data_IF_103932043032
#
_entry.id   IF_103932043032
#
_cell.length_a   1.000
_cell.length_b   1.000
_cell.length_c   1.000
_cell.angle_alpha   90.00
_cell.angle_beta   90.00
_cell.angle_gamma   90.00
#
_symmetry.space_group_name_H-M   'P 1'
#
loop_
_entity.id
_entity.type
_entity.pdbx_description
1 polymer ?
#
# COMPACT_ATOMS: atom_id res chain seq x y z
N UNK A 1 51.22 -6.65 74.77
CA UNK A 1 51.28 -5.79 72.81
C UNK A 1 50.69 -6.56 71.90
N UNK A 2 49.55 -6.37 71.93
CA UNK A 2 48.80 -6.80 71.05
C UNK A 2 47.88 -6.08 69.81
N UNK A 3 48.44 -5.68 68.44
CA UNK A 3 48.12 -5.48 67.25
C UNK A 3 46.73 -6.07 66.82
N UNK A 4 45.89 -5.27 66.85
CA UNK A 4 44.91 -5.83 65.97
C UNK A 4 44.70 -5.43 64.86
N UNK A 5 44.36 -6.00 63.85
CA UNK A 5 44.52 -5.73 62.28
C UNK A 5 42.84 -5.85 62.22
N UNK A 6 42.27 -4.69 61.62
CA UNK A 6 41.23 -4.36 61.22
C UNK A 6 40.72 -4.67 59.49
N UNK A 7 40.55 -5.57 59.24
CA UNK A 7 40.10 -6.12 57.81
C UNK A 7 39.16 -5.63 57.48
N UNK A 8 38.87 -4.15 56.15
CA UNK A 8 37.96 -3.58 55.85
C UNK A 8 37.44 -4.55 54.87
N UNK A 9 36.14 -5.20 54.67
CA UNK A 9 35.53 -5.80 53.58
C UNK A 9 35.07 -4.72 52.36
N UNK A 10 35.19 -4.49 51.99
CA UNK A 10 34.95 -3.48 50.82
C UNK A 10 33.65 -4.26 49.75
N UNK A 11 32.64 -3.95 50.43
CA UNK A 11 31.23 -4.37 49.76
C UNK A 11 31.71 -3.78 48.04
N UNK A 12 32.00 -4.41 46.97
CA UNK A 12 31.09 -3.92 45.82
C UNK A 12 30.02 -4.17 45.57
N UNK A 13 29.39 -3.26 45.75
CA UNK A 13 27.75 -3.00 44.93
C UNK A 13 28.02 -2.98 43.43
N UNK A 14 27.48 -3.93 42.46
CA UNK A 14 27.25 -3.93 41.38
C UNK A 14 26.29 -3.60 40.74
N UNK A 15 26.28 -2.32 40.54
CA UNK A 15 24.77 -1.79 40.32
C UNK A 15 24.58 -2.56 38.57
N UNK A 16 23.29 -3.36 38.96
CA UNK A 16 22.83 -4.86 37.54
C UNK A 16 21.61 -3.58 37.08
N UNK A 17 22.12 -2.83 36.69
CA UNK A 17 20.76 -1.89 35.82
C UNK A 17 20.97 -1.33 34.81
N UNK A 18 21.64 -2.20 33.50
CA UNK A 18 22.28 -2.78 32.08
C UNK A 18 21.01 -3.49 31.68
N UNK A 19 20.64 -4.57 32.19
CA UNK A 19 20.58 -5.23 31.35
C UNK A 19 19.08 -5.61 30.97
N UNK A 20 17.72 -5.13 32.24
CA UNK A 20 16.75 -5.03 32.27
C UNK A 20 15.96 -4.79 31.56
N UNK A 21 16.60 -3.06 30.84
CA UNK A 21 16.27 -2.45 30.59
C UNK A 21 15.91 -2.82 28.77
N UNK A 22 17.33 -3.56 28.32
CA UNK A 22 17.31 -3.87 27.25
C UNK A 22 16.39 -5.47 26.98
N UNK A 23 16.34 -5.92 27.98
CA UNK A 23 15.46 -7.33 27.53
C UNK A 23 13.82 -6.90 27.75
N UNK A 24 13.41 -5.91 28.60
CA UNK A 24 12.12 -5.63 28.20
C UNK A 24 11.39 -4.80 26.81
N UNK A 25 12.72 -4.10 26.24
CA UNK A 25 12.49 -3.45 24.91
C UNK A 25 13.01 -4.38 23.96
N UNK A 26 13.69 -5.54 23.98
CA UNK A 26 13.49 -6.62 23.05
C UNK A 26 12.29 -7.73 23.29
N UNK A 27 11.98 -7.87 24.18
CA UNK A 27 10.60 -8.56 24.43
C UNK A 27 9.55 -8.16 23.95
N UNK A 28 9.67 -6.45 24.20
CA UNK A 28 8.16 -5.71 23.83
C UNK A 28 8.43 -5.78 21.96
N UNK A 29 9.53 -5.31 21.11
CA UNK A 29 9.75 -5.55 20.02
C UNK A 29 9.07 -6.73 19.68
N UNK A 30 10.08 -8.02 20.14
CA UNK A 30 9.01 -9.03 19.52
C UNK A 30 8.07 -9.49 19.89
N UNK A 31 6.93 -9.06 21.01
CA UNK A 31 5.81 -9.31 20.83
C UNK A 31 4.96 -8.74 19.77
N UNK A 32 5.29 -7.43 19.85
CA UNK A 32 4.40 -6.71 18.48
C UNK A 32 4.59 -6.84 17.36
N UNK A 33 6.01 -7.42 17.33
CA UNK A 33 5.91 -8.49 15.89
C UNK A 33 5.39 -9.51 15.76
N UNK A 34 5.10 -10.57 16.88
CA UNK A 34 4.34 -11.51 17.03
C UNK A 34 2.78 -11.26 16.48
N UNK A 35 2.31 -10.35 17.13
CA UNK A 35 1.05 -9.72 17.36
C UNK A 35 0.46 -9.48 15.61
N UNK A 36 1.15 -8.88 14.95
CA UNK A 36 1.52 -7.96 13.35
C UNK A 36 1.30 -9.72 13.07
N UNK A 37 2.33 -10.07 12.44
CA UNK A 37 2.20 -11.59 12.26
C UNK A 37 1.27 -12.26 12.22
N UNK A 38 0.78 -12.22 13.37
CA UNK A 38 -0.18 -12.70 13.83
C UNK A 38 -1.69 -12.47 13.08
N UNK A 39 -1.68 -11.24 13.04
CA UNK A 39 -2.75 -11.03 12.13
C UNK A 39 -2.87 -11.41 10.63
N UNK A 40 -1.09 -10.92 10.27
CA UNK A 40 -1.46 -10.67 8.66
C UNK A 40 -1.77 -12.38 8.21
N UNK A 41 -1.64 -13.29 9.32
CA UNK A 41 -1.37 -14.62 9.24
C UNK A 41 -3.00 -15.22 9.31
N UNK A 42 -4.09 -14.21 9.96
CA UNK A 42 -5.53 -14.73 10.04
C UNK A 42 -5.91 -14.01 8.44
N UNK A 43 -5.53 -13.02 7.54
CA UNK A 43 -6.10 -12.85 6.18
C UNK A 43 -6.03 -13.85 5.68
N UNK A 44 -7.45 -13.48 4.79
CA UNK A 44 -7.10 -15.02 4.31
C UNK A 44 -6.54 -14.30 2.68
N UNK A 45 -5.63 -15.71 2.47
CA UNK A 45 -5.05 -15.38 1.17
C UNK A 45 -5.97 -15.51 -0.40
N UNK A 46 -5.55 -15.08 -1.08
CA UNK A 46 -6.69 -14.90 -2.39
C UNK A 46 -5.24 -16.41 -3.15
N UNK A 47 -6.28 -17.45 -3.13
CA UNK A 47 -5.51 -17.92 -4.19
C UNK A 47 -5.59 -18.84 -5.41
N UNK A 48 -6.23 -17.61 -6.00
CA UNK A 48 -6.56 -17.59 -7.45
C UNK A 48 -5.46 -17.04 -8.40
N UNK A 49 -5.17 -15.65 -7.47
CA UNK A 49 -3.88 -14.43 -8.00
C UNK A 49 -2.49 -15.48 -8.28
N UNK A 50 -1.93 -15.48 -9.09
CA UNK A 50 -0.69 -15.75 -9.06
C UNK A 50 0.58 -14.55 -9.66
N UNK A 51 0.72 -14.05 -8.35
CA UNK A 51 1.58 -12.72 -8.22
C UNK A 51 3.01 -12.98 -8.30
N UNK A 52 3.83 -12.55 -9.00
CA UNK A 52 5.69 -12.73 -8.13
C UNK A 52 5.73 -11.09 -8.55
N UNK A 53 6.84 -11.19 -7.22
CA UNK A 53 7.80 -9.82 -6.99
C UNK A 53 9.35 -10.57 -7.29
N UNK A 54 10.35 -9.65 -8.14
CA UNK A 54 11.18 -10.18 -8.66
C UNK A 54 11.71 -11.62 -8.61
N UNK A 55 10.65 -12.28 -9.66
CA UNK A 55 10.31 -13.58 -9.74
C UNK A 55 9.81 -14.38 -8.58
N UNK A 56 10.26 -14.19 -7.50
CA UNK A 56 9.28 -14.93 -6.13
C UNK A 56 7.90 -14.64 -5.91
N UNK A 57 7.19 -15.92 -6.03
CA UNK A 57 5.26 -15.75 -5.26
C UNK A 57 5.43 -15.23 -4.44
N UNK A 58 4.35 -14.30 -4.94
CA UNK A 58 3.94 -13.62 -3.09
C UNK A 58 1.98 -14.07 -3.00
N UNK A 59 1.62 -14.08 -1.71
CA UNK A 59 0.24 -14.15 -1.11
C UNK A 59 -0.47 -12.64 -1.33
N UNK A 60 -1.20 -12.62 -2.29
CA UNK A 60 -2.30 -11.76 -2.07
C UNK A 60 -3.46 -11.50 -1.28
N UNK A 61 -3.86 -10.69 0.07
CA UNK A 61 -4.85 -11.18 0.72
C UNK A 61 -6.23 -10.31 0.38
N UNK A 62 -7.36 -10.90 0.35
CA UNK A 62 -8.40 -10.35 0.38
C UNK A 62 -9.06 -10.78 -1.46
N UNK A 63 -10.12 -10.75 -0.85
CA UNK A 63 -11.21 -11.61 -2.36
C UNK A 63 -10.83 -11.00 -3.67
N UNK A 64 -10.64 -11.37 -4.68
CA UNK A 64 -10.30 -10.73 -5.91
C UNK A 64 -11.01 -10.17 -6.45
N UNK A 65 -10.96 -8.97 -6.39
CA UNK A 65 -12.11 -8.16 -8.07
C UNK A 65 -12.16 -8.78 -8.92
N UNK A 66 -13.39 -8.94 -9.23
CA UNK A 66 -13.72 -9.02 -11.03
C UNK A 66 -14.38 -8.00 -11.39
N UNK A 67 -15.08 -7.93 -12.69
CA UNK A 67 -16.38 -7.48 -13.91
C UNK A 67 -17.18 -7.46 -12.97
N UNK A 68 -18.60 -6.85 -12.37
CA UNK A 68 -19.43 -6.98 -11.49
C UNK A 68 -19.32 -6.82 -10.38
N UNK A 69 -18.23 -6.99 -9.73
CA UNK A 69 -18.14 -6.60 -8.51
C UNK A 69 -17.80 -5.11 -7.91
N UNK A 70 -18.75 -4.56 -6.74
CA UNK A 70 -18.27 -3.26 -6.15
C UNK A 70 -17.05 -3.68 -5.33
N UNK A 71 -16.44 -1.90 -5.10
CA UNK A 71 -15.28 -1.93 -4.86
C UNK A 71 -15.60 -1.59 -3.18
N UNK A 72 -14.66 -2.31 -2.56
CA UNK A 72 -15.12 -1.94 -0.91
C UNK A 72 -14.54 -0.21 -0.82
N UNK A 73 -14.96 0.46 -0.88
CA UNK A 73 -15.13 2.37 -0.29
C UNK A 73 -14.49 2.02 0.96
N UNK A 74 -13.46 2.08 1.17
CA UNK A 74 -12.70 2.72 2.06
C UNK A 74 -11.65 4.10 1.73
N UNK A 75 -11.83 5.15 2.64
CA UNK A 75 -10.76 5.72 3.06
C UNK A 75 -9.49 5.84 2.81
N UNK A 76 -8.83 6.74 2.02
CA UNK A 76 -7.32 6.96 1.48
C UNK A 76 -6.55 8.21 2.14
N UNK A 77 -5.53 8.50 2.51
CA UNK A 77 -4.67 9.28 2.64
C UNK A 77 -5.00 10.16 1.28
N UNK A 78 -5.09 11.52 1.52
CA UNK A 78 -4.77 12.59 0.20
C UNK A 78 -4.03 13.19 -0.09
N UNK A 79 -3.34 13.57 1.20
CA UNK A 79 -2.70 14.64 1.08
C UNK A 79 -1.21 14.90 2.57
N UNK A 80 -0.19 15.50 2.11
CA UNK A 80 0.92 15.39 3.51
C UNK A 80 -0.02 16.40 4.93
N UNK A 81 -1.18 16.66 4.71
CA UNK A 81 -1.47 17.25 6.08
C UNK A 81 -2.12 15.73 6.80
N UNK A 82 -2.43 14.70 5.84
CA UNK A 82 -3.31 13.28 6.26
C UNK A 82 -4.43 13.45 6.38
N UNK A 83 -4.74 13.97 5.75
CA UNK A 83 -6.54 14.06 5.26
C UNK A 83 -7.12 12.74 4.83
N UNK A 84 -7.51 12.15 4.96
CA UNK A 84 -8.91 11.32 4.64
C UNK A 84 -9.28 11.19 4.21
N UNK A 85 -9.90 10.59 3.07
CA UNK A 85 -11.36 10.78 2.10
C UNK A 85 -11.66 9.34 1.25
N UNK A 86 -13.01 9.59 1.33
CA UNK A 86 -13.32 8.30 0.42
C UNK A 86 -13.24 9.28 -0.95
N UNK A 87 -12.70 8.66 -1.52
CA UNK A 87 -12.67 8.80 -2.88
C UNK A 87 -13.81 8.39 -4.17
N UNK A 88 -14.55 7.69 -3.30
CA UNK A 88 -15.63 6.94 -4.00
C UNK A 88 -17.43 7.46 -3.93
N UNK A 89 -17.33 8.55 -3.00
CA UNK A 89 -18.56 9.19 -2.72
C UNK A 89 -19.27 9.87 -4.11
N UNK A 90 -18.10 10.89 -4.62
CA UNK A 90 -18.36 10.84 -6.50
C UNK A 90 -19.13 9.74 -7.23
N UNK A 91 -19.95 10.37 -8.10
CA UNK A 91 -20.60 9.91 -9.18
C UNK A 91 -19.69 10.03 -10.54
N UNK A 92 -18.57 10.11 -10.37
CA UNK A 92 -17.57 10.15 -11.73
C UNK A 92 -17.43 8.25 -12.22
N UNK A 93 -17.08 8.15 -12.96
CA UNK A 93 -16.16 7.02 -13.84
C UNK A 93 -14.93 7.06 -13.04
N UNK A 94 -14.10 6.11 -12.82
CA UNK A 94 -12.86 6.15 -11.75
C UNK A 94 -12.05 5.02 -12.56
N UNK A 95 -10.59 5.21 -12.77
CA UNK A 95 -9.33 5.10 -13.49
C UNK A 95 -8.38 4.75 -12.11
N UNK A 96 -8.16 3.69 -11.29
CA UNK A 96 -7.42 3.23 -10.08
C UNK A 96 -6.33 2.60 -10.37
N UNK A 97 -4.93 3.12 -10.47
CA UNK A 97 -4.01 2.01 -10.68
C UNK A 97 -3.31 1.77 -9.24
N UNK A 98 -3.13 0.63 -8.63
CA UNK A 98 -2.47 0.11 -7.74
C UNK A 98 -1.33 -0.06 -8.41
N UNK A 99 -0.15 0.15 -7.27
CA UNK A 99 1.12 -0.42 -7.45
C UNK A 99 1.79 -0.54 -6.07
N UNK A 100 2.98 -1.07 -6.24
CA UNK A 100 3.94 -1.09 -5.01
C UNK A 100 4.54 0.12 -4.23
N UNK A 101 5.43 1.00 -5.24
CA UNK A 101 5.81 2.09 -4.64
C UNK A 101 6.08 3.13 -6.17
N UNK A 102 5.72 4.14 -6.03
CA UNK A 102 5.70 5.10 -6.59
C UNK A 102 7.59 5.71 -7.47
N UNK A 103 8.48 5.24 -6.14
CA UNK A 103 9.74 5.21 -6.86
C UNK A 103 10.27 4.17 -7.54
N UNK A 104 9.48 3.18 -7.85
CA UNK A 104 9.93 1.72 -8.55
C UNK A 104 9.88 2.14 -9.93
N UNK A 105 10.64 2.13 -10.88
CA UNK A 105 11.05 2.63 -12.21
C UNK A 105 9.51 2.17 -13.19
N UNK A 106 8.97 1.00 -12.90
CA UNK A 106 7.89 1.09 -13.80
C UNK A 106 6.83 1.50 -13.03
N UNK A 107 6.65 1.51 -12.10
CA UNK A 107 5.42 2.49 -11.12
C UNK A 107 5.30 4.03 -11.50
N UNK A 108 6.52 4.36 -11.38
CA UNK A 108 6.94 5.75 -12.59
C UNK A 108 6.57 5.99 -12.98
N UNK A 109 6.57 5.40 -14.06
CA UNK A 109 6.47 5.32 -15.52
C UNK A 109 5.30 5.10 -15.90
N UNK A 110 4.27 4.03 -15.39
CA UNK A 110 3.09 3.77 -15.79
C UNK A 110 2.20 5.15 -15.22
N UNK A 111 2.25 5.83 -13.95
CA UNK A 111 2.03 7.02 -13.27
C UNK A 111 1.32 8.23 -14.18
N UNK A 112 3.06 8.19 -15.22
CA UNK A 112 3.49 9.67 -16.05
C UNK A 112 2.13 9.14 -16.79
N UNK A 113 2.48 8.00 -17.31
CA UNK A 113 1.63 7.67 -19.00
C UNK A 113 0.07 7.66 -18.46
N UNK A 114 -0.66 7.21 -17.44
CA UNK A 114 -1.82 7.95 -16.88
C UNK A 114 -2.02 9.26 -16.28
N UNK A 115 -1.34 10.08 -16.05
CA UNK A 115 -1.18 11.72 -15.97
C UNK A 115 -1.76 11.98 -17.01
N UNK A 116 -0.63 12.09 -18.25
CA UNK A 116 -1.32 12.50 -19.70
C UNK A 116 -2.16 11.72 -19.95
N UNK A 117 -2.60 10.28 -19.70
CA UNK A 117 -4.00 9.92 -19.90
C UNK A 117 -5.13 10.54 -19.80
N UNK A 118 -5.40 11.19 -18.81
CA UNK A 118 -6.17 12.12 -17.12
C UNK A 118 -6.26 12.87 -18.05
N UNK A 119 -5.25 14.10 -18.70
CA UNK A 119 -5.56 15.04 -19.29
C UNK A 119 -6.65 15.14 -20.41
N UNK A 120 -6.93 13.88 -21.17
CA UNK A 120 -7.86 13.55 -22.17
C UNK A 120 -9.19 13.29 -21.93
N UNK A 121 -9.21 12.96 -20.80
CA UNK A 121 -11.04 12.49 -20.03
C UNK A 121 -11.41 13.56 -18.55
N UNK A 122 -11.75 14.47 -18.59
CA UNK A 122 -11.98 15.51 -17.69
C UNK A 122 -13.11 15.17 -16.76
N UNK A 123 -13.86 14.44 -17.14
CA UNK A 123 -14.92 13.95 -16.77
C UNK A 123 -14.52 12.36 -15.93
N UNK A 124 -13.67 11.95 -16.07
CA UNK A 124 -13.02 10.55 -15.18
C UNK A 124 -12.09 10.97 -13.92
N UNK A 125 -12.12 10.45 -13.48
CA UNK A 125 -11.34 10.33 -12.14
C UNK A 125 -10.22 9.50 -12.27
N UNK A 126 -8.84 9.70 -12.03
CA UNK A 126 -7.69 9.10 -12.06
C UNK A 126 -7.02 9.52 -11.11
N UNK A 127 -6.63 7.78 -10.42
CA UNK A 127 -5.80 7.38 -8.71
C UNK A 127 -4.73 7.01 -9.37
N UNK A 128 -3.85 7.13 -8.31
CA UNK A 128 -2.24 6.45 -8.35
C UNK A 128 -2.64 5.80 -6.60
N UNK A 129 -3.02 4.76 -6.52
CA UNK A 129 -3.02 4.15 -5.25
C UNK A 129 -1.79 3.56 -4.53
N UNK A 130 -0.73 3.55 -3.40
CA UNK A 130 0.24 2.66 -3.34
C UNK A 130 0.04 3.19 -1.45
N UNK A 131 1.16 2.51 -1.27
CA UNK A 131 1.57 2.94 0.21
C UNK A 131 2.61 3.38 0.38
N UNK A 132 3.13 4.04 -0.57
CA UNK A 132 3.63 5.29 -0.10
C UNK A 132 3.59 6.48 0.71
N UNK A 133 4.08 6.95 2.04
CA UNK A 133 3.42 8.44 2.40
C UNK A 133 2.76 9.13 1.90
N UNK A 134 2.03 9.91 2.19
CA UNK A 134 1.82 11.25 1.12
C UNK A 134 2.86 12.21 1.18
N UNK A 135 3.76 12.38 1.74
CA UNK A 135 5.04 13.06 1.91
C UNK A 135 6.06 12.45 0.88
N UNK A 136 5.93 11.00 0.39
CA UNK A 136 6.57 10.64 -0.80
C UNK A 136 6.03 10.74 -2.08
N UNK A 137 4.29 10.74 -1.93
CA UNK A 137 3.85 11.18 -3.04
C UNK A 137 3.62 12.42 -3.26
N UNK A 138 3.98 13.38 -2.79
CA UNK A 138 3.53 14.76 -3.02
C UNK A 138 5.24 15.13 -3.31
N UNK A 139 6.23 14.63 -3.22
CA UNK A 139 7.57 15.18 -3.84
C UNK A 139 7.73 14.19 -5.18
N UNK A 140 7.06 13.26 -5.09
CA UNK A 140 6.87 12.54 -6.55
C UNK A 140 6.01 13.35 -7.46
N UNK A 141 4.63 13.84 -7.08
CA UNK A 141 3.84 14.57 -7.86
C UNK A 141 4.57 15.63 -8.82
N UNK A 142 5.24 16.53 -7.48
CA UNK A 142 5.74 17.91 -7.63
C UNK A 142 7.00 17.53 -8.42
N UNK A 143 7.95 16.89 -8.33
CA UNK A 143 9.05 16.85 -8.94
C UNK A 143 8.88 16.16 -10.97
N UNK A 144 7.27 15.75 -10.95
CA UNK A 144 7.18 15.00 -12.03
C UNK A 144 5.49 15.76 -13.05
N UNK A 145 5.38 16.71 -12.15
CA UNK A 145 4.12 17.32 -13.23
C UNK A 145 3.00 16.52 -12.94
N UNK A 146 2.95 15.75 -12.25
CA UNK A 146 1.54 14.55 -11.85
C UNK A 146 0.68 15.84 -11.45
N UNK A 147 -0.49 15.94 -12.43
CA UNK A 147 -1.31 17.11 -12.01
C UNK A 147 -2.68 16.64 -13.11
N UNK A 148 -2.57 15.77 -13.41
CA UNK A 148 -4.09 14.87 -14.33
C UNK A 148 -4.76 13.63 -13.38
N UNK A 149 -3.86 13.28 -12.71
CA UNK A 149 -4.26 12.26 -11.70
C UNK A 149 -4.08 12.77 -10.11
N UNK A 150 -4.68 11.97 -9.21
CA UNK A 150 -4.20 11.97 -8.22
C UNK A 150 -3.47 10.56 -7.23
N UNK A 151 -2.43 10.79 -6.60
CA UNK A 151 -1.52 10.13 -5.80
C UNK A 151 -2.58 10.22 -4.56
N UNK A 152 -2.58 8.65 -3.82
CA UNK A 152 -3.61 8.64 -2.78
C UNK A 152 -2.86 7.78 -2.20
N UNK A 153 -2.87 7.54 -0.84
CA UNK A 153 -2.23 6.17 0.48
C UNK A 153 -2.96 5.63 0.97
N UNK A 154 -2.55 4.45 0.59
CA UNK A 154 -3.67 3.19 1.83
C UNK A 154 -2.32 2.75 2.68
N UNK A 155 -1.27 4.03 3.33
CA UNK A 155 0.20 3.31 3.62
C UNK A 155 -0.62 3.12 5.56
N UNK A 156 -1.69 3.76 5.86
CA UNK A 156 -2.08 4.28 7.55
C UNK A 156 -3.00 2.72 8.11
N UNK A 157 -3.68 2.34 7.16
CA UNK A 157 -4.11 1.13 7.47
C UNK A 157 -4.44 -0.31 6.85
N UNK A 158 -3.93 0.30 5.37
CA UNK A 158 -3.61 -1.06 4.33
C UNK A 158 -5.14 -1.89 4.11
N UNK A 159 -6.05 -0.98 4.84
CA UNK A 159 -7.60 -1.62 4.48
C UNK A 159 -8.17 -1.76 3.15
N UNK A 160 -7.86 -0.37 2.19
CA UNK A 160 -7.85 -0.41 0.62
C UNK A 160 -7.48 -1.80 0.05
N UNK A 161 -6.13 -1.80 0.23
CA UNK A 161 -5.59 -3.38 -0.39
C UNK A 161 -5.98 -4.60 -0.05
N UNK A 162 -6.57 -4.74 1.66
CA UNK A 162 -6.98 -6.04 2.17
C UNK A 162 -8.11 -6.06 1.72
N UNK A 163 -9.22 -5.13 1.60
CA UNK A 163 -10.78 -5.37 1.95
C UNK A 163 -11.04 -5.74 -0.22
N UNK A 164 -9.77 -5.08 -0.48
CA UNK A 164 -10.00 -4.98 -2.50
C UNK A 164 -9.10 -6.05 -3.15
N UNK A 165 -8.37 -7.12 -2.34
CA UNK A 165 -7.12 -8.09 -3.15
C UNK A 165 -6.19 -7.28 -3.72
N UNK A 166 -5.75 -6.34 -3.14
CA UNK A 166 -4.71 -6.04 -3.88
C UNK A 166 -3.42 -6.05 -2.48
N UNK A 167 -3.37 -6.30 -1.95
CA UNK A 167 -2.41 -6.28 -0.53
C UNK A 167 -1.48 -7.30 -0.46
N UNK A 168 -0.27 -7.21 -0.69
CA UNK A 168 1.08 -8.13 -0.89
C UNK A 168 1.44 -8.46 0.24
N UNK A 169 1.13 -9.83 1.26
CA UNK A 169 1.06 -9.87 2.82
C UNK A 169 2.85 -9.87 2.71
N UNK A 170 3.55 -10.26 2.17
CA UNK A 170 5.19 -10.41 2.48
C UNK A 170 5.95 -9.44 2.53
N UNK A 171 5.39 -8.09 1.74
CA UNK A 171 6.07 -6.88 1.29
C UNK A 171 5.29 -5.96 1.95
N UNK A 172 3.96 -5.89 2.34
CA UNK A 172 3.41 -5.12 2.95
C UNK A 172 3.05 -3.62 2.05
N UNK A 173 3.06 -4.41 0.12
CA UNK A 173 2.55 -3.59 -0.30
C UNK A 173 1.42 -3.97 -0.88
N UNK A 174 0.81 -3.29 -2.21
CA UNK A 174 0.05 -3.08 -3.18
C UNK A 174 0.72 -4.10 -4.33
N UNK A 175 -0.14 -4.71 -4.99
CA UNK A 175 -0.15 -5.53 -5.92
C UNK A 175 -0.54 -4.38 -7.55
N UNK A 176 0.30 -4.35 -8.54
CA UNK A 176 -0.32 -3.86 -9.76
C UNK A 176 -1.37 -4.41 -10.39
N UNK A 177 -2.38 -3.49 -10.58
CA UNK A 177 -3.60 -3.55 -10.85
C UNK A 177 -4.15 -2.55 -11.82
N UNK A 178 -4.52 -2.71 -12.82
CA UNK A 178 -5.36 -1.49 -13.40
C UNK A 178 -7.29 -1.68 -13.33
N UNK A 179 -7.74 -0.89 -12.69
CA UNK A 179 -9.13 -1.39 -12.42
C UNK A 179 -9.89 0.32 -12.82
N UNK A 180 -11.03 -0.16 -13.65
CA UNK A 180 -11.96 1.32 -14.24
C UNK A 180 -13.57 0.83 -13.40
N UNK A 181 -13.91 1.83 -13.10
CA UNK A 181 -15.07 1.67 -11.94
C UNK A 181 -16.18 2.47 -12.80
N UNK A 182 -17.63 2.39 -12.70
CA UNK A 182 -18.28 3.17 -13.41
C UNK A 182 -18.89 4.33 -11.87
N UNK A 183 -20.04 4.66 -12.80
CA UNK A 183 -20.77 6.03 -11.51
C UNK A 183 -20.70 5.17 -9.97
N UNK A 184 -21.48 4.25 -10.21
CA UNK A 184 -21.67 3.20 -9.15
C UNK A 184 -20.51 2.76 -8.21
N UNK A 185 -19.11 2.69 -8.40
CA UNK A 185 -18.31 2.13 -8.02
C UNK A 185 -18.41 0.26 -8.52
N UNK A 186 -18.83 0.07 -9.44
CA UNK A 186 -18.60 -1.79 -10.10
C UNK A 186 -18.09 -1.15 -10.77
N UNK A 187 -16.82 -2.08 -10.35
CA UNK A 187 -15.64 -3.11 -11.81
C UNK A 187 -15.96 -3.11 -12.88
N UNK A 188 -16.03 -2.19 -14.06
CA UNK A 188 -15.82 -2.85 -15.51
C UNK A 188 -15.03 -3.17 -16.24
N UNK A 189 -13.99 -3.17 -15.56
CA UNK A 189 -12.61 -3.39 -16.02
C UNK A 189 -11.41 -4.15 -15.23
N UNK A 190 -10.73 -4.67 -15.14
CA UNK A 190 -9.48 -5.12 -14.00
C UNK A 190 -8.66 -5.90 -14.72
N UNK A 191 -7.46 -5.58 -14.52
CA UNK A 191 -6.42 -6.50 -15.00
C UNK A 191 -5.53 -6.34 -13.55
N UNK A 192 -4.78 -7.08 -13.44
CA UNK A 192 -4.07 -7.38 -12.39
C UNK A 192 -2.89 -8.10 -12.67
N UNK A 193 -1.41 -7.31 -12.62
CA UNK A 193 -0.29 -7.90 -13.50
C UNK A 193 0.27 -8.43 -13.01
N UNK A 194 0.70 -10.04 -13.57
CA UNK A 194 0.60 -11.60 -12.51
C UNK A 194 2.57 -10.97 -12.25
N UNK A 195 3.71 -10.31 -12.90
CA UNK A 195 4.58 -10.15 -12.95
C UNK A 195 4.79 -8.54 -12.44
N UNK A 196 5.25 -8.22 -11.41
CA UNK A 196 5.71 -6.95 -10.98
C UNK A 196 6.17 -5.93 -12.22
N UNK A 197 7.70 -6.51 -12.51
CA UNK A 197 8.76 -5.97 -13.55
C UNK A 197 7.57 -5.22 -14.42
N UNK A 198 6.40 -6.11 -15.24
CA UNK A 198 5.63 -5.89 -16.44
C UNK A 198 4.78 -4.40 -15.78
N UNK A 199 4.54 -3.99 -16.90
CA UNK A 199 3.52 -2.79 -17.23
C UNK A 199 2.21 -3.36 -17.14
N UNK A 200 0.87 -2.42 -16.73
CA UNK A 200 -0.55 -2.91 -16.98
C UNK A 200 -0.69 -2.58 -18.48
N UNK A 201 -1.65 -3.23 -18.85
CA UNK A 201 -1.74 -2.33 -20.07
C UNK A 201 -2.67 -1.22 -20.89
N UNK A 202 -2.41 -0.04 -20.22
CA UNK A 202 -2.97 1.16 -20.35
C UNK A 202 -3.79 1.42 -21.32
N UNK A 203 -3.30 0.92 -22.84
CA UNK A 203 -3.77 1.40 -23.51
C UNK A 203 -5.07 0.43 -23.87
N UNK A 204 -5.35 -0.85 -23.60
CA UNK A 204 -6.37 -1.56 -23.53
C UNK A 204 -7.20 -1.47 -22.57
N UNK A 205 -7.01 -0.80 -21.42
CA UNK A 205 -8.42 -0.10 -20.65
C UNK A 205 -8.23 1.09 -21.01
N UNK A 206 -7.45 2.11 -21.73
CA UNK A 206 -8.09 3.47 -22.43
C UNK A 206 -9.31 3.08 -23.14
N UNK A 207 -8.97 2.25 -24.44
CA UNK A 207 -10.21 1.80 -25.22
C UNK A 207 -11.40 0.95 -24.81
N UNK A 208 -11.06 0.08 -23.97
CA UNK A 208 -12.55 -0.33 -23.01
C UNK A 208 -13.09 0.92 -22.61
N UNK A 209 -12.50 2.11 -21.71
CA UNK A 209 -13.34 3.38 -20.95
C UNK A 209 -13.94 3.49 -22.31
N UNK A 210 -13.37 4.28 -23.49
CA UNK A 210 -13.84 4.69 -24.74
C UNK A 210 -15.29 4.02 -25.26
N UNK A 211 -14.57 2.90 -25.30
CA UNK A 211 -15.58 2.28 -26.37
C UNK A 211 -17.22 1.40 -25.43
N UNK A 212 -17.37 1.07 -23.97
CA UNK A 212 -18.32 0.85 -23.36
C UNK A 212 -18.39 1.95 -22.35
N UNK A 213 -18.08 2.85 -21.74
CA UNK A 213 -18.55 4.19 -20.63
C UNK A 213 -18.63 5.20 -21.31
N UNK A 214 -17.75 5.65 -22.18
CA UNK A 214 -17.93 6.87 -22.90
C UNK A 214 -18.92 7.62 -24.29
N UNK A 215 -19.19 6.36 -24.42
CA UNK A 215 -20.17 6.07 -26.04
C UNK A 215 -21.79 6.67 -25.04
N UNK A 216 -22.09 7.91 -25.52
CA UNK A 216 -23.39 8.26 -25.37
C UNK A 216 -23.86 8.47 -26.30
#
# INVERSE_FOLDING_TARGET
MKKILLLGAIAILAVACGNKAKTENENAKTGQNAEYTQYLDSLKANNNLKITMGKVPVTIVGKELKVGDKIKEVPLVVNSKLDEKNIFEDKNIKVIYTAPSLDTKVCSLQTKQLNEAAKKYPNVKFYSVTVDTPFAQERFCTANEINGLKAVSDFKYHQFGIQNGFFVKEKGLLTRALTILDENNIVKYIEYVPEEGKEANIDKALKFLENNLMKK
#
